data_IF_226011505043
#
_entry.id   IF_226011505043
#
_cell.length_a   1.000
_cell.length_b   1.000
_cell.length_c   1.000
_cell.angle_alpha   90.00
_cell.angle_beta   90.00
_cell.angle_gamma   90.00
#
_symmetry.space_group_name_H-M   'P 1'
#
loop_
_entity.id
_entity.type
_entity.pdbx_description
1 polymer ?
#
# COMPACT_ATOMS: atom_id res chain seq x y z
N UNK A 1 -32.34 5.01 -37.77
CA UNK A 1 -32.51 3.64 -36.59
C UNK A 1 -32.66 2.59 -36.77
N UNK A 2 -31.36 1.61 -36.93
CA UNK A 2 -30.84 0.10 -36.92
C UNK A 2 -29.85 0.10 -36.03
N UNK A 3 -30.57 -0.94 -35.45
CA UNK A 3 -29.39 -1.43 -34.35
C UNK A 3 -29.70 -3.04 -35.52
N UNK A 4 -28.29 -3.58 -35.43
CA UNK A 4 -28.03 -4.93 -35.90
C UNK A 4 -26.73 -5.30 -35.72
N UNK A 5 -26.17 -6.21 -35.12
CA UNK A 5 -25.11 -7.35 -35.42
C UNK A 5 -23.97 -7.59 -34.05
N UNK A 6 -24.87 -7.67 -33.06
CA UNK A 6 -23.94 -8.52 -31.89
C UNK A 6 -23.35 -10.07 -32.52
N UNK A 7 -22.50 -10.31 -33.16
CA UNK A 7 -22.15 -12.18 -33.07
C UNK A 7 -20.80 -12.15 -34.08
N UNK A 8 -19.74 -11.58 -34.00
CA UNK A 8 -18.55 -12.52 -34.83
C UNK A 8 -16.92 -12.66 -33.90
N UNK A 9 -17.49 -13.83 -33.06
CA UNK A 9 -16.72 -15.12 -32.67
C UNK A 9 -16.85 -16.26 -33.44
N UNK A 10 -15.89 -16.66 -33.44
CA UNK A 10 -15.26 -17.72 -33.46
C UNK A 10 -15.09 -18.15 -35.26
N UNK A 11 -13.94 -17.86 -35.89
CA UNK A 11 -13.45 -18.32 -37.19
C UNK A 11 -12.80 -19.59 -36.98
N UNK A 12 -13.71 -20.80 -37.64
CA UNK A 12 -12.77 -22.06 -37.26
C UNK A 12 -12.50 -22.35 -39.08
N UNK A 13 -11.04 -23.07 -38.69
CA UNK A 13 -10.56 -23.28 -39.91
C UNK A 13 -11.25 -24.88 -39.83
N UNK A 14 -11.40 -26.44 -40.47
CA UNK A 14 -11.34 -27.52 -40.18
C UNK A 14 -10.41 -28.05 -41.26
N UNK A 15 -9.57 -29.03 -40.48
CA UNK A 15 -8.90 -29.67 -41.15
C UNK A 15 -7.80 -30.59 -40.30
N UNK A 16 -8.53 -31.45 -39.32
CA UNK A 16 -7.43 -33.26 -39.53
C UNK A 16 -8.42 -33.95 -38.66
N UNK A 17 -9.28 -35.07 -39.61
CA UNK A 17 -9.43 -36.45 -38.91
C UNK A 17 -9.68 -36.81 -37.91
N UNK A 18 -11.05 -36.92 -37.64
CA UNK A 18 -11.60 -37.90 -36.59
C UNK A 18 -10.99 -39.29 -36.57
N UNK A 19 -11.94 -39.88 -35.30
CA UNK A 19 -11.94 -40.21 -33.92
C UNK A 19 -11.66 -41.64 -33.88
N UNK A 20 -11.96 -42.22 -32.57
CA UNK A 20 -11.78 -43.54 -31.70
C UNK A 20 -11.48 -43.57 -29.83
N UNK A 21 -12.87 -43.49 -29.39
CA UNK A 21 -13.09 -43.49 -28.02
C UNK A 21 -12.54 -45.15 -27.78
N UNK A 22 -11.53 -45.46 -26.42
CA UNK A 22 -11.28 -46.46 -25.80
C UNK A 22 -10.48 -46.46 -24.73
N UNK A 23 -11.11 -46.19 -23.43
CA UNK A 23 -10.40 -47.35 -22.10
C UNK A 23 -9.13 -46.70 -21.64
N UNK A 24 -9.80 -46.11 -20.01
CA UNK A 24 -9.34 -46.19 -19.10
C UNK A 24 -8.17 -47.43 -19.40
N UNK A 25 -6.97 -47.10 -18.54
CA UNK A 25 -6.57 -48.13 -18.04
C UNK A 25 -5.32 -47.50 -17.16
N UNK A 26 -5.88 -48.25 -15.58
CA UNK A 26 -5.21 -48.02 -14.59
C UNK A 26 -3.92 -48.62 -14.29
N UNK A 27 -2.87 -47.85 -14.31
CA UNK A 27 -1.80 -48.01 -13.48
C UNK A 27 -1.06 -47.68 -12.57
N UNK A 28 -0.45 -48.27 -11.85
CA UNK A 28 -0.28 -48.71 -10.37
C UNK A 28 -0.41 -47.75 -9.14
N UNK A 29 -0.72 -47.78 -8.00
CA UNK A 29 -0.31 -47.20 -6.47
C UNK A 29 0.55 -48.06 -6.44
N UNK A 30 1.97 -47.03 -5.72
CA UNK A 30 2.90 -47.75 -4.95
C UNK A 30 2.70 -47.11 -3.52
N UNK A 31 2.62 -48.02 -2.36
CA UNK A 31 2.14 -47.30 -1.26
C UNK A 31 3.96 -47.29 -0.79
N UNK A 32 4.33 -46.23 0.36
CA UNK A 32 4.49 -46.73 1.74
C UNK A 32 4.51 -45.21 1.98
N UNK A 33 3.81 -45.26 3.61
CA UNK A 33 3.93 -44.72 4.69
C UNK A 33 4.60 -43.29 4.98
N UNK A 34 3.60 -42.18 5.04
CA UNK A 34 4.06 -40.80 5.61
C UNK A 34 3.09 -40.47 6.75
N UNK A 35 3.25 -40.90 7.76
CA UNK A 35 2.39 -40.66 9.28
C UNK A 35 2.05 -38.69 9.27
N UNK A 36 0.80 -38.87 9.61
CA UNK A 36 -0.16 -37.28 9.68
C UNK A 36 1.03 -36.64 10.51
N UNK A 37 1.57 -35.22 9.40
CA UNK A 37 2.26 -34.18 10.60
C UNK A 37 0.38 -33.58 10.35
N UNK A 38 0.34 -33.15 12.05
CA UNK A 38 -0.93 -32.15 12.60
C UNK A 38 -0.90 -31.22 11.87
N UNK A 39 -2.22 -30.85 11.78
CA UNK A 39 -2.05 -29.17 12.00
C UNK A 39 -1.44 -28.28 13.09
N UNK A 40 -0.25 -28.03 12.24
CA UNK A 40 0.40 -27.19 13.51
C UNK A 40 -0.58 -25.51 13.04
N UNK A 41 -0.86 -24.81 13.64
CA UNK A 41 -1.27 -23.58 13.63
C UNK A 41 0.46 -22.96 13.31
N UNK A 42 0.53 -21.97 12.48
CA UNK A 42 1.60 -21.16 12.58
C UNK A 42 1.62 -20.06 13.66
N UNK A 43 2.91 -20.85 14.58
CA UNK A 43 3.55 -20.01 15.55
C UNK A 43 3.96 -19.15 14.86
N UNK A 44 4.59 -17.95 15.54
CA UNK A 44 5.74 -17.23 15.48
C UNK A 44 6.09 -16.38 14.37
N UNK A 45 4.94 -15.47 13.68
CA UNK A 45 5.44 -14.23 12.78
C UNK A 45 6.00 -13.58 14.28
N UNK A 46 7.46 -13.15 14.50
CA UNK A 46 8.02 -12.19 14.85
C UNK A 46 7.09 -11.00 15.31
N UNK A 47 6.58 -10.63 16.82
CA UNK A 47 6.12 -9.15 17.10
C UNK A 47 6.64 -8.37 15.93
N UNK A 48 5.52 -7.89 15.00
CA UNK A 48 5.54 -6.66 14.29
C UNK A 48 5.77 -5.63 15.49
N UNK A 49 7.15 -5.16 15.53
CA UNK A 49 7.57 -4.43 16.01
C UNK A 49 6.65 -2.69 16.16
N UNK A 50 5.53 -2.95 16.77
CA UNK A 50 4.33 -1.88 16.55
C UNK A 50 5.56 -0.57 16.92
N UNK A 51 5.55 0.03 15.96
CA UNK A 51 6.52 1.57 16.18
C UNK A 51 5.76 2.15 17.14
N UNK A 52 6.41 2.54 18.58
CA UNK A 52 5.69 3.47 19.91
C UNK A 52 5.41 4.41 19.35
N UNK A 53 3.78 4.65 20.04
CA UNK A 53 3.24 6.18 19.46
C UNK A 53 4.29 7.49 19.56
N UNK A 54 5.08 7.42 20.25
CA UNK A 54 6.27 8.45 21.10
C UNK A 54 7.13 8.76 19.33
N UNK A 55 7.64 7.27 18.87
CA UNK A 55 8.31 7.72 17.50
C UNK A 55 7.34 8.05 16.30
N UNK A 56 6.03 7.84 16.46
CA UNK A 56 5.14 8.09 14.99
C UNK A 56 5.15 9.82 15.35
N UNK A 57 5.22 10.00 16.47
CA UNK A 57 4.51 11.39 17.30
C UNK A 57 6.09 12.10 16.62
N UNK A 58 7.35 11.56 17.23
CA UNK A 58 8.63 12.39 16.53
C UNK A 58 9.11 12.46 15.40
N UNK A 59 8.80 11.23 14.69
CA UNK A 59 8.69 11.35 12.73
C UNK A 59 8.17 12.30 12.50
N UNK A 60 6.79 12.40 13.20
CA UNK A 60 6.18 13.91 12.36
C UNK A 60 6.89 14.99 12.29
N UNK A 61 7.05 15.26 13.27
CA UNK A 61 7.73 16.60 14.20
C UNK A 61 9.19 16.77 12.79
N UNK A 62 9.75 15.60 12.81
CA UNK A 62 10.76 15.72 11.80
C UNK A 62 10.16 16.03 10.75
N UNK A 63 9.39 15.16 10.05
CA UNK A 63 9.21 15.28 8.51
C UNK A 63 8.33 16.77 8.73
N UNK A 64 7.81 17.00 9.23
CA UNK A 64 7.15 18.75 9.42
C UNK A 64 8.66 19.52 9.37
N UNK A 65 9.36 19.47 10.49
CA UNK A 65 11.03 20.25 9.97
C UNK A 65 11.73 20.05 8.64
N UNK A 66 11.67 19.08 8.14
CA UNK A 66 11.98 18.72 7.30
C UNK A 66 11.72 19.21 5.62
N UNK A 67 10.02 18.97 6.11
CA UNK A 67 9.41 19.88 4.81
C UNK A 67 9.76 21.09 4.53
N UNK A 68 10.07 22.17 5.49
CA UNK A 68 10.15 23.21 5.91
C UNK A 68 11.40 23.90 5.26
N UNK A 69 12.26 22.75 5.66
CA UNK A 69 13.82 23.39 5.52
C UNK A 69 13.83 23.22 3.77
N UNK A 70 13.08 22.25 3.30
CA UNK A 70 13.26 21.51 1.49
C UNK A 70 12.57 23.16 1.32
N UNK A 71 11.36 23.73 1.40
CA UNK A 71 11.08 24.49 1.00
C UNK A 71 11.49 25.95 1.11
N UNK A 72 12.21 26.28 2.05
CA UNK A 72 13.26 27.44 2.34
C UNK A 72 13.92 27.09 1.28
N UNK A 73 14.99 25.83 1.13
CA UNK A 73 15.93 25.55 0.19
C UNK A 73 15.37 26.26 -1.50
N UNK A 74 14.44 25.06 -1.61
CA UNK A 74 13.65 25.23 -3.46
C UNK A 74 13.99 27.03 -3.12
N UNK A 75 13.30 28.24 -2.04
CA UNK A 75 12.99 29.11 -2.09
C UNK A 75 14.74 29.68 -2.65
N UNK A 76 15.59 29.63 -1.58
CA UNK A 76 16.84 30.25 -1.80
C UNK A 76 17.23 29.57 -3.29
N UNK A 77 17.24 28.44 -3.63
CA UNK A 77 17.82 28.05 -4.79
C UNK A 77 17.11 28.90 -6.13
N UNK A 78 16.01 29.24 -5.72
CA UNK A 78 15.43 30.25 -7.07
C UNK A 78 15.70 31.31 -7.09
N UNK A 79 15.86 32.10 -6.21
CA UNK A 79 16.33 33.06 -5.62
C UNK A 79 17.77 33.66 -6.02
N UNK A 80 18.64 32.88 -5.98
CA UNK A 80 19.97 32.57 -6.12
C UNK A 80 19.91 32.19 -7.72
N UNK A 81 19.17 31.99 -8.38
CA UNK A 81 18.81 31.80 -10.10
C UNK A 81 19.70 30.24 -10.48
N UNK A 82 19.37 29.41 -9.28
CA UNK A 82 19.69 28.22 -9.78
C UNK A 82 18.26 27.73 -10.64
N UNK A 83 19.11 26.27 -11.40
CA UNK A 83 17.87 25.57 -12.51
C UNK A 83 16.95 24.91 -12.26
N UNK A 84 16.08 25.44 -10.67
CA UNK A 84 15.01 25.22 -9.92
C UNK A 84 13.86 25.95 -10.81
N UNK A 85 12.42 25.16 -11.42
CA UNK A 85 11.70 26.20 -11.57
C UNK A 85 10.76 26.25 -10.40
N UNK A 86 9.65 27.49 -11.05
CA UNK A 86 9.09 28.27 -10.12
C UNK A 86 8.29 26.96 -9.44
N UNK A 87 7.31 26.36 -10.43
CA UNK A 87 6.11 25.13 -9.78
C UNK A 87 6.99 24.36 -8.83
N UNK A 88 8.34 23.86 -8.65
CA UNK A 88 8.76 22.78 -7.84
C UNK A 88 8.49 23.83 -6.60
N UNK A 89 8.99 24.86 -6.30
CA UNK A 89 9.48 26.12 -5.20
C UNK A 89 7.99 25.89 -4.44
N UNK A 90 6.74 25.92 -5.41
CA UNK A 90 4.97 26.38 -5.03
C UNK A 90 4.64 25.13 -4.48
N UNK A 91 5.50 23.95 -4.78
CA UNK A 91 4.57 22.39 -4.58
C UNK A 91 5.03 22.22 -3.11
N UNK A 92 6.81 22.57 -3.09
CA UNK A 92 7.16 22.41 -1.70
C UNK A 92 7.13 23.37 -0.38
N UNK A 93 6.33 24.43 -1.24
CA UNK A 93 5.79 25.17 0.04
C UNK A 93 4.47 24.74 0.46
N UNK A 94 3.45 24.51 -0.74
CA UNK A 94 2.42 23.77 -0.33
C UNK A 94 2.67 22.74 0.47
N UNK A 95 3.36 21.87 0.19
CA UNK A 95 3.81 20.41 0.84
C UNK A 95 3.78 20.78 2.76
N UNK A 96 4.72 21.78 2.82
CA UNK A 96 5.35 22.33 3.98
C UNK A 96 3.71 22.90 4.59
N UNK A 97 3.09 23.58 4.06
CA UNK A 97 1.96 24.37 4.76
C UNK A 97 0.91 23.34 4.92
N UNK A 98 0.20 21.76 4.41
CA UNK A 98 -0.41 20.87 4.31
C UNK A 98 0.43 20.20 5.58
N UNK A 99 1.55 19.82 5.95
CA UNK A 99 2.21 18.91 6.97
C UNK A 99 2.01 19.65 8.10
N UNK A 100 2.33 20.75 8.00
CA UNK A 100 2.26 21.85 9.05
C UNK A 100 0.59 21.42 9.79
N UNK A 101 -0.23 21.85 8.68
CA UNK A 101 -1.71 21.86 9.20
C UNK A 101 -2.03 20.62 9.65
N UNK A 102 -1.48 18.89 9.18
CA UNK A 102 -1.49 18.30 9.43
C UNK A 102 -1.38 17.96 11.11
N UNK A 103 0.09 18.30 11.01
CA UNK A 103 0.79 17.93 12.55
C UNK A 103 -0.18 19.12 13.73
N UNK A 104 -0.56 20.19 13.32
CA UNK A 104 -1.86 20.66 14.52
C UNK A 104 -2.94 19.67 14.76
N UNK A 105 -3.27 19.55 13.57
CA UNK A 105 -4.69 18.68 14.22
C UNK A 105 -3.76 17.40 14.52
N UNK A 106 -3.24 16.69 14.83
CA UNK A 106 -2.62 15.54 15.56
C UNK A 106 -2.42 15.76 16.71
N UNK A 107 -1.57 17.25 17.16
CA UNK A 107 -1.39 17.93 18.08
C UNK A 107 -2.59 17.95 19.16
N UNK A 108 -3.72 18.66 18.47
CA UNK A 108 -4.70 18.54 18.77
C UNK A 108 -5.37 17.26 19.41
N UNK A 109 -5.56 16.27 18.92
CA UNK A 109 -6.13 14.96 18.90
C UNK A 109 -5.50 14.41 20.20
N UNK A 110 -3.66 14.73 20.04
CA UNK A 110 -3.22 13.82 21.36
C UNK A 110 -3.42 14.72 22.72
N UNK A 111 -3.53 15.61 22.67
CA UNK A 111 -4.08 16.66 23.80
C UNK A 111 -5.64 15.99 24.59
N UNK A 112 -6.14 16.27 23.55
CA UNK A 112 -8.04 15.63 23.54
C UNK A 112 -7.33 14.23 24.12
N UNK A 113 -6.62 13.23 23.74
CA UNK A 113 -6.60 11.86 23.83
C UNK A 113 -5.59 11.47 25.38
N UNK A 114 -4.80 12.40 25.23
CA UNK A 114 -4.24 12.58 26.67
C UNK A 114 -5.53 13.07 28.08
N UNK A 115 -5.85 14.14 27.47
CA UNK A 115 -7.11 14.36 28.57
C UNK A 115 -8.17 13.56 28.44
N UNK A 116 -8.40 12.62 27.53
CA UNK A 116 -9.95 11.76 28.26
C UNK A 116 -9.22 10.51 28.65
N UNK A 117 -8.26 10.39 28.55
CA UNK A 117 -7.69 9.15 29.30
C UNK A 117 -7.20 9.39 31.04
N UNK A 118 -7.34 10.75 31.63
CA UNK A 118 -7.25 11.25 32.82
C UNK A 118 -8.83 11.48 33.44
N UNK A 119 -9.35 12.06 32.45
CA UNK A 119 -10.98 12.56 32.81
C UNK A 119 -11.79 11.42 32.98
N UNK A 120 -11.46 10.30 32.27
CA UNK A 120 -12.69 9.22 32.56
C UNK A 120 -12.92 8.83 34.23
N UNK A 121 -13.79 9.53 34.97
CA UNK A 121 -14.12 9.38 36.06
C UNK A 121 -14.33 7.63 36.16
N UNK A 122 -13.36 6.95 37.40
CA UNK A 122 -14.11 5.92 37.86
C UNK A 122 -15.73 5.81 38.37
#
# INVERSE_FOLDING_TARGET
MIVAGISSFNKVLPGMIEPSGRRVLLDEVKPTAMGTPGIQPPMNQPPAEQASFGEVLSNAINSVNQAQMDSAEAQKALLNGEPIELHDVMIKAEEAGLTLDLMLEIRNKLLNGYNELIHMPM
#
